data_IF_434489753859
#
_entry.id   IF_434489753859
#
_cell.length_a   1.000
_cell.length_b   1.000
_cell.length_c   1.000
_cell.angle_alpha   90.00
_cell.angle_beta   90.00
_cell.angle_gamma   90.00
#
_symmetry.space_group_name_H-M   'P 1'
#
loop_
_entity.id
_entity.type
_entity.pdbx_description
1 polymer ?
#
# COMPACT_ATOMS: atom_id res chain seq x y z
N UNK A 1 14.88 -5.27 -42.59
CA UNK A 1 13.43 -6.28 -41.71
C UNK A 1 14.52 -4.96 -40.66
N UNK A 2 13.00 -4.34 -40.19
CA UNK A 2 13.03 -3.25 -39.28
C UNK A 2 12.71 -3.79 -38.21
N UNK A 3 13.89 -3.61 -37.11
CA UNK A 3 13.38 -3.75 -35.83
C UNK A 3 12.61 -2.53 -35.34
N UNK A 4 11.22 -3.04 -34.70
CA UNK A 4 10.42 -2.03 -33.85
C UNK A 4 10.45 -2.03 -32.43
N UNK A 5 11.56 -2.00 -31.61
CA UNK A 5 11.25 -2.11 -30.40
C UNK A 5 10.51 -1.13 -29.59
N UNK A 6 9.09 -2.00 -29.45
CA UNK A 6 8.10 -1.10 -28.39
C UNK A 6 8.72 -0.97 -26.73
N UNK A 7 9.68 0.07 -27.08
CA UNK A 7 9.73 0.69 -25.36
C UNK A 7 8.98 0.99 -24.55
N UNK A 8 8.34 0.19 -23.51
CA UNK A 8 7.18 0.21 -22.85
C UNK A 8 7.49 1.56 -22.38
N UNK A 9 6.83 2.94 -22.77
CA UNK A 9 6.97 3.86 -22.04
C UNK A 9 6.11 3.80 -20.68
N UNK A 10 6.96 3.62 -19.71
CA UNK A 10 5.83 4.69 -18.55
C UNK A 10 5.81 5.49 -18.50
N UNK A 11 4.37 5.87 -17.73
CA UNK A 11 3.86 7.00 -17.02
C UNK A 11 4.48 7.81 -17.04
N UNK A 12 4.35 9.64 -17.04
CA UNK A 12 4.55 10.84 -16.93
C UNK A 12 4.53 11.01 -15.45
N UNK A 13 5.22 11.82 -14.87
CA UNK A 13 4.71 12.25 -13.45
C UNK A 13 3.40 12.62 -13.09
N UNK A 14 3.12 13.53 -14.25
CA UNK A 14 1.77 13.97 -14.57
C UNK A 14 0.58 13.11 -14.76
N UNK A 15 0.48 12.22 -15.91
CA UNK A 15 -0.15 11.07 -16.08
C UNK A 15 -0.34 10.49 -14.62
N UNK A 16 0.95 10.18 -14.10
CA UNK A 16 0.92 9.25 -12.73
C UNK A 16 0.11 10.49 -11.31
N UNK A 17 -0.06 11.66 -11.27
CA UNK A 17 -0.95 12.18 -10.26
C UNK A 17 -2.13 12.11 -10.54
N UNK A 18 -1.95 12.52 -12.06
CA UNK A 18 -3.52 12.49 -12.73
C UNK A 18 -4.99 10.94 -12.24
N UNK A 19 -3.62 10.02 -12.58
CA UNK A 19 -4.27 8.59 -11.97
C UNK A 19 -4.62 8.47 -10.43
N UNK A 20 -3.55 9.21 -9.53
CA UNK A 20 -4.08 9.36 -7.82
C UNK A 20 -4.57 10.13 -7.27
N UNK A 21 -5.23 11.06 -8.43
CA UNK A 21 -6.27 12.16 -8.06
C UNK A 21 -7.47 11.10 -8.35
N UNK A 22 -7.55 10.66 -9.50
CA UNK A 22 -8.96 9.87 -10.12
C UNK A 22 -9.20 8.48 -8.63
N UNK A 23 -8.06 7.95 -8.52
CA UNK A 23 -7.97 6.79 -7.14
C UNK A 23 -8.35 7.33 -6.16
N UNK A 24 -8.16 8.40 -5.63
CA UNK A 24 -8.49 8.98 -4.79
C UNK A 24 -10.01 9.64 -4.19
N UNK A 25 -10.58 9.01 -5.82
CA UNK A 25 -12.05 9.41 -6.01
C UNK A 25 -13.03 8.02 -5.50
N UNK A 26 -11.91 7.19 -5.54
CA UNK A 26 -12.99 5.85 -5.44
C UNK A 26 -13.65 5.67 -4.20
N UNK A 27 -14.72 5.28 -3.90
CA UNK A 27 -15.25 4.93 -2.26
C UNK A 27 -14.49 4.13 -1.59
N UNK A 28 -14.00 2.98 -1.65
CA UNK A 28 -12.96 2.41 -0.95
C UNK A 28 -11.79 3.60 -0.58
N UNK A 29 -11.35 4.19 -0.94
CA UNK A 29 -10.18 5.20 -0.97
C UNK A 29 -10.74 6.36 0.18
N UNK A 30 -11.61 6.99 -0.55
CA UNK A 30 -12.75 7.62 0.22
C UNK A 30 -13.05 7.32 2.08
N UNK A 31 -13.49 6.29 1.93
CA UNK A 31 -13.45 5.48 3.26
C UNK A 31 -12.78 4.75 3.99
N UNK A 32 -11.42 4.95 3.15
CA UNK A 32 -10.33 4.69 4.24
C UNK A 32 -9.80 5.98 4.59
N UNK A 33 -9.98 7.56 3.90
CA UNK A 33 -9.33 8.43 4.17
C UNK A 33 -10.16 9.05 5.40
N UNK A 34 -11.45 8.85 5.65
CA UNK A 34 -12.64 9.10 6.52
C UNK A 34 -12.27 8.37 7.99
N UNK A 35 -11.92 7.29 7.68
CA UNK A 35 -11.47 6.11 9.21
C UNK A 35 -10.18 7.01 9.28
N UNK A 36 -9.03 7.21 8.91
CA UNK A 36 -7.80 7.80 8.96
C UNK A 36 -8.21 9.20 9.62
N UNK A 37 -8.61 10.06 9.27
CA UNK A 37 -9.31 11.03 9.82
C UNK A 37 -10.21 11.19 10.99
N UNK A 38 -11.02 10.55 11.34
CA UNK A 38 -11.67 10.02 12.32
C UNK A 38 -10.87 9.34 13.48
N UNK A 39 -9.76 8.42 13.24
CA UNK A 39 -8.57 8.61 13.91
C UNK A 39 -7.46 9.31 14.49
N UNK A 40 -7.71 10.95 13.85
CA UNK A 40 -6.55 11.51 14.33
C UNK A 40 -5.55 11.58 13.02
N UNK A 41 -5.36 10.57 12.39
CA UNK A 41 -4.25 10.55 11.34
C UNK A 41 -4.79 11.34 10.53
N UNK A 42 -4.74 12.44 9.73
CA UNK A 42 -4.94 13.11 8.96
C UNK A 42 -3.76 13.47 8.07
N UNK A 43 -4.67 12.60 6.77
CA UNK A 43 -3.53 12.96 5.17
C UNK A 43 -3.53 14.03 4.93
N UNK A 44 -2.55 14.46 4.89
CA UNK A 44 -2.40 16.53 4.43
C UNK A 44 -2.74 16.42 2.74
N UNK A 45 -2.77 17.49 2.50
CA UNK A 45 -2.41 17.78 0.79
C UNK A 45 -1.10 17.12 0.29
N UNK A 46 -0.99 16.46 -1.24
CA UNK A 46 0.32 15.93 -1.33
C UNK A 46 0.78 15.09 -0.53
N UNK A 47 0.08 14.15 -0.04
CA UNK A 47 0.65 12.78 0.98
C UNK A 47 1.48 11.89 -0.08
N UNK A 48 0.24 11.38 -0.99
CA UNK A 48 0.58 10.50 -1.97
C UNK A 48 1.21 11.37 -2.88
N UNK A 49 2.34 11.13 -3.37
CA UNK A 49 3.34 11.80 -4.46
C UNK A 49 3.30 10.61 -5.82
N UNK A 50 3.49 11.05 -7.00
CA UNK A 50 4.28 10.09 -8.03
C UNK A 50 5.58 10.27 -7.86
N UNK A 51 6.53 9.65 -8.26
CA UNK A 51 8.02 9.14 -7.85
C UNK A 51 8.38 8.53 -9.34
N UNK A 52 9.58 8.76 -9.97
CA UNK A 52 10.50 7.70 -10.49
C UNK A 52 10.80 6.35 -10.20
N UNK A 53 10.00 4.66 -10.55
CA UNK A 53 10.58 4.05 -10.17
C UNK A 53 12.20 3.61 -10.86
N UNK A 54 13.26 3.10 -10.37
CA UNK A 54 14.81 3.07 -10.65
C UNK A 54 14.52 1.60 -11.21
N UNK A 55 13.52 0.88 -10.52
CA UNK A 55 13.44 -0.58 -10.84
C UNK A 55 12.17 -1.01 -10.95
N UNK A 56 11.62 -2.16 -11.93
CA UNK A 56 10.53 -2.97 -12.20
C UNK A 56 9.96 -3.39 -10.76
N UNK A 57 8.92 -2.76 -10.36
CA UNK A 57 8.33 -3.00 -8.92
C UNK A 57 6.97 -3.19 -9.01
N UNK A 58 6.53 -3.90 -8.78
CA UNK A 58 5.06 -4.56 -8.38
C UNK A 58 4.48 -4.53 -6.95
N UNK A 59 3.70 -3.57 -6.13
CA UNK A 59 3.61 -3.51 -4.31
C UNK A 59 5.14 -3.22 -3.49
N UNK A 60 5.22 -3.69 -2.47
CA UNK A 60 5.95 -3.11 -1.73
C UNK A 60 5.98 -2.14 -0.81
N UNK A 61 6.64 -2.23 0.09
CA UNK A 61 7.22 -1.11 1.24
C UNK A 61 8.53 -0.66 1.10
N UNK A 62 8.94 0.15 1.23
CA UNK A 62 10.32 0.59 0.93
C UNK A 62 10.63 2.05 1.98
N UNK A 63 11.61 1.91 2.93
CA UNK A 63 11.67 3.00 3.98
C UNK A 63 12.06 4.09 2.96
N UNK A 64 10.95 5.38 3.53
CA UNK A 64 11.60 6.46 3.39
C UNK A 64 11.09 6.58 1.60
N UNK A 65 10.40 5.86 1.29
CA UNK A 65 9.10 5.77 -0.48
C UNK A 65 7.85 5.06 -0.28
N UNK A 66 7.35 4.48 0.64
CA UNK A 66 6.10 4.50 1.28
C UNK A 66 5.59 2.72 1.07
N UNK A 67 4.15 2.69 1.10
CA UNK A 67 3.35 1.21 1.25
C UNK A 67 3.39 1.45 -0.18
N UNK A 68 3.18 0.29 -1.01
CA UNK A 68 2.41 -0.36 -2.21
C UNK A 68 1.90 -1.44 -1.53
N UNK A 69 0.40 -2.30 -2.31
CA UNK A 69 -0.01 -2.88 -1.85
C UNK A 69 0.21 -4.38 -1.69
N UNK A 70 0.39 -4.56 0.27
CA UNK A 70 1.03 -5.63 1.32
C UNK A 70 0.53 -6.92 0.60
N UNK A 71 -1.04 -6.94 0.59
CA UNK A 71 -1.89 -7.84 0.80
C UNK A 71 -2.07 -8.66 -0.49
N UNK A 72 -2.03 -7.85 -1.85
CA UNK A 72 -1.98 -8.69 -2.38
C UNK A 72 -0.95 -8.70 -3.78
N UNK A 73 0.25 -7.74 -3.21
CA UNK A 73 1.62 -8.08 -4.41
C UNK A 73 2.16 -9.20 -3.88
N UNK A 74 2.09 -10.52 -2.91
CA UNK A 74 2.61 -11.18 -2.49
C UNK A 74 4.24 -10.91 -1.62
N UNK A 75 3.91 -9.87 -1.08
CA UNK A 75 4.83 -9.31 -0.53
C UNK A 75 4.55 -10.26 1.40
N UNK A 76 3.67 -10.26 1.78
CA UNK A 76 3.74 -11.37 2.98
C UNK A 76 3.55 -12.61 2.66
N UNK A 77 3.87 -13.12 1.33
CA UNK A 77 3.78 -14.50 1.07
C UNK A 77 4.89 -15.04 2.15
N UNK A 78 4.70 -16.48 2.91
CA UNK A 78 5.11 -16.90 3.88
C UNK A 78 6.70 -17.24 3.75
N UNK A 79 7.21 -17.73 1.91
CA UNK A 79 8.64 -17.82 1.93
C UNK A 79 9.35 -16.35 1.91
N UNK A 80 8.55 -15.35 1.67
CA UNK A 80 9.60 -13.91 1.97
C UNK A 80 9.19 -13.54 3.25
N UNK A 81 8.38 -13.39 3.94
CA UNK A 81 8.40 -13.53 5.63
C UNK A 81 9.41 -14.76 6.30
N UNK A 82 9.94 -15.68 5.56
CA UNK A 82 10.97 -16.64 6.00
C UNK A 82 12.58 -16.28 5.81
N UNK A 83 12.75 -15.63 4.67
CA UNK A 83 13.29 -15.20 4.10
C UNK A 83 14.30 -13.85 5.04
N UNK A 84 13.18 -13.21 5.55
CA UNK A 84 13.07 -11.68 6.63
C UNK A 84 12.88 -12.03 8.19
N UNK A 85 12.98 -13.33 8.47
CA UNK A 85 13.20 -13.91 9.85
C UNK A 85 12.28 -14.26 10.67
N UNK A 86 10.81 -14.01 9.62
CA UNK A 86 9.63 -14.61 10.51
C UNK A 86 9.12 -15.47 10.39
N UNK A 87 9.16 -16.79 11.75
CA UNK A 87 9.38 -18.29 11.58
C UNK A 87 7.71 -18.83 11.83
N UNK A 88 6.79 -18.03 11.72
CA UNK A 88 5.32 -18.31 12.49
C UNK A 88 4.39 -18.37 11.05
N UNK A 89 3.84 -20.00 11.26
CA UNK A 89 3.32 -19.81 9.96
C UNK A 89 2.15 -19.73 9.92
N UNK A 90 1.11 -20.25 10.88
CA UNK A 90 -0.03 -19.60 11.17
C UNK A 90 -0.55 -18.32 11.55
N UNK A 91 -1.18 -17.55 10.29
CA UNK A 91 -2.08 -16.34 10.39
C UNK A 91 -0.84 -15.47 10.33
N UNK A 92 0.46 -15.77 9.43
CA UNK A 92 1.12 -14.88 9.20
C UNK A 92 1.09 -13.93 8.13
N UNK A 93 0.33 -13.86 6.96
CA UNK A 93 0.00 -12.99 6.29
C UNK A 93 -0.81 -11.69 6.76
N UNK A 94 -1.62 -12.37 7.27
CA UNK A 94 -2.04 -10.95 8.75
C UNK A 94 -1.03 -10.09 9.70
N UNK A 95 -0.42 -10.81 10.25
CA UNK A 95 0.85 -10.14 10.99
C UNK A 95 1.71 -9.14 10.44
N UNK A 96 2.05 -9.76 8.77
CA UNK A 96 2.58 -9.18 8.13
C UNK A 96 2.23 -7.81 7.55
N UNK A 97 0.84 -8.19 6.98
CA UNK A 97 0.19 -7.16 6.50
C UNK A 97 -0.03 -5.80 7.82
N UNK A 98 -0.26 -6.39 8.87
CA UNK A 98 -0.34 -5.19 9.93
C UNK A 98 0.97 -4.63 10.27
N UNK A 99 2.04 -5.56 10.62
CA UNK A 99 3.27 -4.52 10.85
C UNK A 99 3.46 -4.09 9.50
N UNK A 100 3.10 -3.86 7.82
CA UNK A 100 3.47 -3.04 6.88
C UNK A 100 2.59 -1.98 7.37
N UNK A 101 1.52 -1.96 7.44
CA UNK A 101 0.54 -1.00 8.04
C UNK A 101 0.87 -0.20 8.64
N UNK A 102 1.53 -0.42 9.89
CA UNK A 102 1.86 0.61 11.23
C UNK A 102 2.97 0.98 11.17
N UNK A 103 3.93 0.70 10.11
CA UNK A 103 5.10 0.96 9.54
C UNK A 103 5.55 2.09 8.52
N UNK A 104 4.27 2.41 8.11
CA UNK A 104 3.98 3.44 7.19
C UNK A 104 2.64 4.72 8.05
N UNK A 105 2.06 3.55 8.58
CA UNK A 105 1.33 5.19 9.51
C UNK A 105 2.59 6.00 10.70
N UNK A 106 3.47 4.96 10.91
CA UNK A 106 4.38 6.01 11.63
C UNK A 106 5.70 6.57 11.03
N UNK A 107 4.81 6.54 9.43
CA UNK A 107 5.77 7.59 8.87
C UNK A 107 4.98 9.11 8.34
N UNK A 108 3.62 9.31 8.92
CA UNK A 108 2.94 10.59 9.51
C UNK A 108 3.18 11.09 10.58
N UNK A 109 3.55 12.34 10.98
CA UNK A 109 3.81 13.09 11.91
C UNK A 109 2.72 13.77 12.30
N UNK A 110 1.50 13.57 11.73
CA UNK A 110 -0.14 13.96 12.00
C UNK A 110 -0.62 12.78 12.71
N UNK A 111 0.14 11.52 13.15
CA UNK A 111 -0.26 10.06 13.29
C UNK A 111 0.72 9.59 14.51
N UNK A 112 -0.29 9.24 15.69
CA UNK A 112 0.00 8.54 16.69
C UNK A 112 0.09 7.13 16.72
N UNK A 113 0.81 5.93 17.39
CA UNK A 113 0.90 4.96 17.20
C UNK A 113 -0.06 4.28 17.92
N UNK A 114 -0.96 4.82 18.55
CA UNK A 114 -2.38 4.28 19.18
C UNK A 114 -3.49 4.80 18.08
N UNK A 115 -3.28 5.78 17.70
CA UNK A 115 -4.42 6.44 16.78
C UNK A 115 -4.16 5.12 14.81
N UNK A 116 -2.92 5.23 15.02
CA UNK A 116 -2.99 4.03 13.81
C UNK A 116 -3.10 2.65 14.14
N UNK A 117 -2.99 2.23 15.10
CA UNK A 117 -3.89 0.99 15.47
C UNK A 117 -5.33 0.88 15.05
N UNK A 118 -5.65 1.87 16.14
CA UNK A 118 -6.94 2.13 15.99
C UNK A 118 -7.84 2.20 14.61
N UNK A 119 -7.04 3.34 13.63
CA UNK A 119 -7.46 3.29 12.69
C UNK A 119 -7.42 1.81 11.89
N UNK A 120 -6.11 1.06 11.83
CA UNK A 120 -6.02 -0.31 11.50
C UNK A 120 -7.20 -1.20 11.69
N UNK A 121 -7.16 -1.34 12.80
CA UNK A 121 -8.40 -2.38 13.35
C UNK A 121 -9.69 -1.70 12.74
N UNK A 122 -9.94 -0.45 12.78
CA UNK A 122 -11.89 -0.14 12.44
C UNK A 122 -11.74 -0.32 10.89
N UNK A 123 -11.23 -0.74 10.04
CA UNK A 123 -11.00 -1.02 8.42
C UNK A 123 -10.55 -2.46 8.06
N UNK A 124 -10.43 -2.90 9.36
CA UNK A 124 -9.47 -4.36 9.18
C UNK A 124 -10.66 -5.26 8.11
N UNK A 125 -11.64 -5.57 8.85
CA UNK A 125 -12.37 -6.74 7.88
C UNK A 125 -12.77 -6.30 6.67
N UNK A 126 -12.83 -5.29 6.50
CA UNK A 126 -13.32 -4.21 5.03
C UNK A 126 -12.13 -4.61 4.56
N UNK A 127 -11.00 -4.18 4.42
CA UNK A 127 -9.67 -3.77 3.69
C UNK A 127 -9.11 -5.27 3.57
N UNK A 128 -8.98 -6.12 4.37
CA UNK A 128 -8.05 -7.10 4.25
C UNK A 128 -8.80 -8.48 3.27
N UNK A 129 -10.29 -8.24 3.45
CA UNK A 129 -11.20 -9.34 2.79
C UNK A 129 -11.24 -8.59 1.15
N UNK A 130 -11.07 -7.21 0.70
CA UNK A 130 -11.34 -6.56 -0.54
C UNK A 130 -10.42 -7.20 -1.47
N UNK A 131 -9.98 -7.98 -2.26
CA UNK A 131 -9.04 -8.60 -2.89
C UNK A 131 -9.17 -8.21 -4.51
N UNK A 132 -10.05 -7.30 -4.38
CA UNK A 132 -10.08 -6.41 -5.77
C UNK A 132 -8.39 -5.96 -6.17
N UNK A 133 -8.23 -5.79 -7.39
CA UNK A 133 -9.00 -6.33 -8.77
C UNK A 133 -8.55 -8.02 -8.64
N UNK A 134 -8.02 -8.16 -7.83
CA UNK A 134 -7.72 -10.11 -8.06
C UNK A 134 -8.78 -10.64 -7.71
N UNK A 135 -8.91 -11.85 -8.63
CA UNK A 135 -10.03 -13.06 -7.63
C UNK A 135 -9.71 -13.37 -6.15
N UNK A 136 -8.30 -13.75 -6.08
CA UNK A 136 -8.15 -14.04 -4.72
C UNK A 136 -6.76 -13.32 -4.35
N UNK A 137 -6.55 -13.18 -2.96
CA UNK A 137 -4.81 -13.29 -2.79
C UNK A 137 -4.15 -14.55 -2.81
N UNK A 138 -2.85 -14.21 -3.39
CA UNK A 138 -1.84 -15.03 -4.06
C UNK A 138 -1.76 -16.13 -2.44
#
# INVERSE_FOLDING_TARGET
MAESSTINKGSTVEECQDMIRRGLRTPMVKFLKEHLEKSGCRIGDNFIKAIHCDQKISGGYARGRGIRAGHLSGDCHYKRELLRGYLKIRGHEQECVKRRVMKSMSGNPNCSESASRDAMEAIWDVCYNDTKPFDRAP
#
